data_IF_054086773776
#
_entry.id   IF_054086773776
#
_cell.length_a   1.000
_cell.length_b   1.000
_cell.length_c   1.000
_cell.angle_alpha   90.00
_cell.angle_beta   90.00
_cell.angle_gamma   90.00
#
_symmetry.space_group_name_H-M   'P 1'
#
loop_
_entity.id
_entity.type
_entity.pdbx_description
1 polymer ?
#
# COMPACT_ATOMS: atom_id res chain seq x y z
N UNK A 1 -19.04 -1.32 -11.59
CA UNK A 1 -19.89 -2.53 -11.21
C UNK A 1 -20.43 -3.10 -13.03
N UNK A 2 -20.57 -2.36 -13.78
CA UNK A 2 -20.44 -2.83 -15.02
C UNK A 2 -20.30 -3.75 -15.81
N UNK A 3 -18.61 -3.57 -15.48
CA UNK A 3 -16.97 -4.62 -15.81
C UNK A 3 -17.54 -5.99 -15.18
N UNK A 4 -17.73 -5.97 -13.77
CA UNK A 4 -17.67 -6.87 -12.65
C UNK A 4 -19.31 -8.02 -13.41
N UNK A 5 -20.04 -7.50 -14.08
CA UNK A 5 -21.07 -7.90 -14.36
C UNK A 5 -20.64 -8.55 -15.74
N UNK A 6 -19.64 -7.88 -16.93
CA UNK A 6 -19.58 -8.05 -18.16
C UNK A 6 -18.45 -9.73 -18.13
N UNK A 7 -17.75 -9.46 -17.45
CA UNK A 7 -17.00 -10.13 -16.92
C UNK A 7 -17.37 -11.50 -16.03
N UNK A 8 -18.59 -11.96 -15.52
CA UNK A 8 -19.43 -12.53 -14.81
C UNK A 8 -18.58 -13.06 -13.90
N UNK A 9 -18.27 -11.74 -12.96
CA UNK A 9 -17.52 -11.87 -11.46
C UNK A 9 -18.06 -11.28 -10.61
N UNK A 10 -19.51 -11.80 -10.26
CA UNK A 10 -20.16 -11.17 -9.14
C UNK A 10 -19.93 -12.18 -8.05
N UNK A 11 -19.70 -13.43 -7.99
CA UNK A 11 -19.60 -13.96 -6.92
C UNK A 11 -18.25 -14.49 -6.45
N UNK A 12 -16.84 -13.35 -7.06
CA UNK A 12 -15.52 -13.00 -6.59
C UNK A 12 -15.35 -12.15 -6.35
N UNK A 13 -16.38 -10.81 -6.35
CA UNK A 13 -15.89 -8.98 -6.13
C UNK A 13 -17.04 -8.85 -5.22
N UNK A 14 -16.78 -8.31 -4.34
CA UNK A 14 -17.90 -8.02 -3.24
C UNK A 14 -17.78 -6.12 -2.89
N UNK A 15 -18.45 -5.15 -3.34
CA UNK A 15 -18.15 -4.13 -2.77
C UNK A 15 -18.58 -4.03 -1.72
N UNK A 16 -18.10 -3.12 -0.83
CA UNK A 16 -18.06 -2.86 0.74
C UNK A 16 -17.84 -0.95 0.29
N UNK A 17 -19.39 -0.65 0.59
CA UNK A 17 -19.18 0.36 1.50
C UNK A 17 -18.16 1.11 2.03
N UNK A 18 -18.23 2.57 2.52
CA UNK A 18 -17.78 3.33 3.30
C UNK A 18 -17.04 2.26 4.54
N UNK A 19 -15.74 2.06 5.05
CA UNK A 19 -15.75 0.99 6.10
C UNK A 19 -14.66 2.32 6.85
N UNK A 20 -15.71 2.03 8.49
CA UNK A 20 -15.03 2.88 9.94
C UNK A 20 -13.75 2.34 9.93
N UNK A 21 -13.93 1.14 9.92
CA UNK A 21 -12.34 0.20 11.18
C UNK A 21 -11.99 -0.24 9.92
N UNK A 22 -10.79 0.40 9.31
CA UNK A 22 -9.90 0.11 8.01
C UNK A 22 -8.96 -0.83 8.97
N UNK A 23 -8.47 -0.87 10.11
CA UNK A 23 -7.13 -2.31 10.34
C UNK A 23 -8.17 -2.76 10.61
N UNK A 24 -9.53 -3.63 10.47
CA UNK A 24 -10.05 -4.89 10.42
C UNK A 24 -10.25 -5.39 8.79
N UNK A 25 -10.58 -4.35 8.07
CA UNK A 25 -9.91 -4.31 6.57
C UNK A 25 -9.14 -5.02 6.32
N UNK A 26 -8.09 -4.59 6.86
CA UNK A 26 -6.58 -4.78 6.35
C UNK A 26 -6.40 -5.86 6.70
N UNK A 27 -6.66 -6.66 8.10
CA UNK A 27 -6.53 -7.75 8.75
C UNK A 27 -6.93 -9.19 8.24
N UNK A 28 -8.15 -8.99 7.34
CA UNK A 28 -8.66 -9.92 6.64
C UNK A 28 -8.62 -9.68 4.96
N UNK A 29 -6.91 -9.08 4.77
CA UNK A 29 -6.41 -9.29 3.52
C UNK A 29 -5.10 -10.31 3.67
N UNK A 30 -4.96 -10.93 2.54
CA UNK A 30 -3.60 -11.44 2.48
C UNK A 30 -2.73 -10.62 1.75
N UNK A 31 -3.66 -9.84 0.14
CA UNK A 31 -2.83 -8.66 0.17
C UNK A 31 -3.86 -7.70 -0.05
N UNK A 32 -2.98 -6.30 -0.30
CA UNK A 32 -3.76 -5.28 -0.46
C UNK A 32 -3.27 -4.66 -1.84
N UNK A 33 -4.20 -3.80 -2.55
CA UNK A 33 -3.99 -3.36 -3.37
C UNK A 33 -4.50 -1.82 -3.50
N UNK A 34 -3.39 -0.97 -3.78
CA UNK A 34 -3.93 0.53 -4.04
C UNK A 34 -3.73 0.71 -5.73
N UNK A 35 -4.55 0.68 -6.37
CA UNK A 35 -4.47 0.67 -8.10
C UNK A 35 -4.69 2.47 -8.11
N UNK A 36 -4.19 3.40 -7.94
CA UNK A 36 -4.45 4.84 -8.11
C UNK A 36 -4.00 5.01 -9.35
N UNK A 37 -4.91 5.80 -10.50
CA UNK A 37 -4.78 6.18 -11.56
C UNK A 37 -3.93 7.37 -11.65
N UNK A 38 -4.53 8.47 -10.74
CA UNK A 38 -3.87 9.87 -9.93
C UNK A 38 -2.68 10.02 -8.79
N UNK A 39 -1.63 10.80 -9.13
CA UNK A 39 -0.82 10.62 -8.06
C UNK A 39 -1.11 11.23 -6.43
N UNK A 40 -1.09 10.33 -5.74
CA UNK A 40 -1.49 10.77 -4.40
C UNK A 40 -0.22 11.22 -3.48
N UNK A 41 -0.20 12.40 -2.56
CA UNK A 41 0.49 13.13 -1.91
C UNK A 41 1.50 12.11 -1.53
N UNK A 42 0.67 11.33 -0.25
CA UNK A 42 1.56 10.18 0.65
C UNK A 42 1.65 8.74 0.46
N UNK A 43 0.19 8.48 -0.12
CA UNK A 43 -0.50 6.84 -0.10
C UNK A 43 -0.76 6.31 0.80
N UNK A 44 -1.34 7.25 1.49
CA UNK A 44 -2.10 6.32 2.94
C UNK A 44 -2.62 4.99 2.93
N UNK A 45 -3.09 4.16 2.07
CA UNK A 45 -3.55 2.90 1.42
C UNK A 45 -1.87 2.11 1.93
N UNK A 46 -1.27 2.28 1.29
CA UNK A 46 0.03 1.71 1.32
C UNK A 46 0.86 1.68 2.54
N UNK A 47 0.88 2.78 3.35
CA UNK A 47 1.33 2.79 4.75
C UNK A 47 0.52 2.08 5.34
N UNK A 48 -1.13 2.03 5.54
CA UNK A 48 -1.85 1.45 6.31
C UNK A 48 -1.67 0.35 6.52
N UNK A 49 -1.09 -0.10 4.92
CA UNK A 49 -1.75 -1.88 4.73
C UNK A 49 -0.16 -2.62 5.37
N UNK A 50 0.79 -1.67 5.51
CA UNK A 50 2.38 -2.06 5.87
C UNK A 50 2.37 -2.00 7.15
N UNK A 51 1.52 -1.13 7.62
CA UNK A 51 1.69 -0.85 9.57
C UNK A 51 1.09 -2.37 9.77
N UNK A 52 -0.09 -2.63 8.87
CA UNK A 52 -0.75 -4.10 9.43
C UNK A 52 0.01 -4.80 8.67
N UNK A 53 1.41 -5.24 8.58
CA UNK A 53 2.23 -6.36 8.07
C UNK A 53 1.29 -7.10 6.90
N UNK A 54 1.16 -6.12 5.81
CA UNK A 54 0.07 -6.42 4.86
C UNK A 54 0.97 -6.49 3.64
N UNK A 55 0.96 -7.45 2.42
CA UNK A 55 2.15 -6.92 0.88
C UNK A 55 1.33 -6.23 0.57
N UNK A 56 1.95 -5.04 0.03
CA UNK A 56 0.96 -4.06 -1.12
C UNK A 56 1.56 -4.25 -2.12
N UNK A 57 0.61 -4.19 -2.89
CA UNK A 57 0.63 -3.98 -4.33
C UNK A 57 0.19 -2.53 -4.95
N UNK A 58 1.05 -1.59 -5.28
CA UNK A 58 0.68 -0.05 -5.55
C UNK A 58 1.23 0.24 -6.81
N UNK A 59 0.44 1.27 -7.31
CA UNK A 59 0.55 1.99 -8.43
C UNK A 59 2.53 2.70 -8.53
N UNK A 60 2.91 2.79 -9.43
CA UNK A 60 4.72 3.70 -9.23
C UNK A 60 3.60 5.07 -10.13
N UNK A 61 3.16 5.86 -8.63
CA UNK A 61 3.05 7.26 -9.16
C UNK A 61 3.02 7.27 -7.62
N UNK A 62 3.40 8.83 -7.85
CA UNK A 62 2.84 9.34 -6.37
C UNK A 62 3.76 9.01 -4.76
N UNK A 63 3.24 9.13 -4.21
CA UNK A 63 3.52 8.75 -2.24
C UNK A 63 4.23 7.39 -2.30
N UNK A 64 3.17 6.70 -3.29
CA UNK A 64 3.72 5.06 -3.43
C UNK A 64 5.04 4.60 -3.69
N UNK A 65 5.33 5.97 -4.53
CA UNK A 65 7.08 5.50 -4.36
C UNK A 65 7.90 5.53 -3.35
N UNK A 66 7.66 6.32 -2.64
CA UNK A 66 8.63 6.52 -1.58
C UNK A 66 8.49 6.09 -0.32
N UNK A 67 6.59 5.67 -0.08
CA UNK A 67 6.42 4.52 1.41
C UNK A 67 6.55 3.25 1.15
N UNK A 68 6.86 2.22 -0.66
CA UNK A 68 7.28 1.41 -0.47
C UNK A 68 8.53 0.94 -1.33
N UNK A 69 9.56 0.02 -0.38
CA UNK A 69 10.92 -0.17 -0.62
C UNK A 69 10.48 -1.47 -1.97
N UNK A 70 10.59 -1.43 -3.07
CA UNK A 70 10.04 -1.93 -4.30
C UNK A 70 11.33 -3.59 -3.80
N UNK A 71 10.10 -4.70 -3.89
CA UNK A 71 10.68 -5.90 -3.80
C UNK A 71 10.88 -6.69 -2.49
N UNK A 72 10.82 -5.72 -1.51
CA UNK A 72 10.62 -5.93 0.11
C UNK A 72 9.73 -5.78 1.01
N UNK A 73 9.74 -4.61 0.55
CA UNK A 73 7.67 -4.20 1.80
C UNK A 73 6.55 -4.50 1.01
N UNK A 74 6.67 -4.59 -0.31
CA UNK A 74 5.44 -4.65 -1.42
C UNK A 74 6.11 -4.29 -2.93
N UNK A 75 5.23 -4.02 -3.52
CA UNK A 75 5.34 -4.44 -5.00
C UNK A 75 4.62 -3.22 -5.82
N UNK A 76 5.78 -2.67 -7.26
CA UNK A 76 4.95 -1.50 -7.61
C UNK A 76 5.02 -1.96 -8.46
N UNK A 77 3.99 -1.53 -9.47
CA UNK A 77 3.31 -1.84 -10.68
C UNK A 77 3.10 -0.66 -11.76
N UNK A 78 3.57 -0.47 -13.25
CA UNK A 78 2.91 0.84 -13.95
C UNK A 78 1.47 0.89 -13.93
N UNK A 79 0.92 2.15 -13.41
CA UNK A 79 -0.16 2.95 -13.35
C UNK A 79 -0.86 2.32 -14.65
N UNK A 80 -0.47 2.83 -15.66
CA UNK A 80 -1.34 2.48 -17.17
C UNK A 80 -1.08 1.38 -17.72
N UNK A 81 -0.75 0.08 -16.74
CA UNK A 81 -0.75 -0.97 -17.73
C UNK A 81 -1.43 -2.23 -16.68
N UNK A 82 -3.03 -2.37 -16.63
CA UNK A 82 -3.52 -3.53 -16.34
C UNK A 82 -3.18 -4.53 -16.09
N UNK A 83 -2.34 -5.44 -17.69
CA UNK A 83 -2.12 -6.38 -17.28
C UNK A 83 -0.51 -6.25 -16.69
N UNK A 84 0.06 -5.34 -15.85
CA UNK A 84 1.55 -5.64 -15.47
C UNK A 84 0.84 -5.39 -14.44
N UNK A 85 -0.32 -5.15 -13.61
CA UNK A 85 -0.92 -5.17 -12.60
C UNK A 85 -1.63 -6.53 -12.29
N UNK A 86 -2.23 -7.24 -13.01
CA UNK A 86 -2.66 -8.58 -13.24
C UNK A 86 -1.40 -10.02 -12.87
N UNK A 87 -0.43 -9.39 -13.66
CA UNK A 87 0.90 -10.23 -13.60
C UNK A 87 1.71 -10.01 -12.36
N UNK A 88 1.60 -8.69 -11.56
CA UNK A 88 2.06 -8.74 -10.47
C UNK A 88 1.35 -9.07 -9.13
N UNK A 89 0.03 -9.02 -9.21
CA UNK A 89 -0.89 -10.13 -8.21
C UNK A 89 -0.75 -11.52 -8.46
N UNK A 90 -0.75 -11.76 -9.65
CA UNK A 90 -0.61 -13.47 -9.90
C UNK A 90 0.57 -14.00 -9.23
N UNK A 91 1.71 -13.34 -9.67
CA UNK A 91 3.22 -13.94 -8.91
C UNK A 91 3.16 -13.64 -7.41
N UNK A 92 2.24 -12.72 -6.60
CA UNK A 92 2.22 -12.46 -5.52
C UNK A 92 1.63 -13.22 -4.53
N UNK A 93 0.35 -13.80 -5.55
CA UNK A 93 -0.47 -14.70 -4.50
C UNK A 93 0.40 -16.00 -4.81
N UNK A 94 0.84 -16.22 -5.92
CA UNK A 94 1.80 -17.47 -6.36
C UNK A 94 2.94 -17.70 -4.57
N UNK A 95 3.49 -16.61 -3.75
CA UNK A 95 4.70 -16.85 -2.91
C UNK A 95 4.06 -17.80 -1.69
N UNK A 96 4.47 -18.54 -1.30
CA UNK A 96 4.56 -19.19 0.04
C UNK A 96 3.99 -18.30 0.91
N UNK A 97 3.29 -19.08 1.87
CA UNK A 97 2.92 -18.06 3.56
C UNK A 97 4.15 -17.27 3.69
N UNK A 98 5.32 -18.04 3.92
CA UNK A 98 6.46 -17.35 5.12
C UNK A 98 7.29 -15.78 4.05
N UNK A 99 7.09 -16.50 2.73
CA UNK A 99 7.67 -15.46 2.18
C UNK A 99 6.32 -13.96 2.15
N UNK A 100 5.32 -14.10 2.11
CA UNK A 100 3.96 -13.02 2.22
C UNK A 100 4.47 -12.51 3.30
N UNK A 101 4.53 -13.27 4.76
CA UNK A 101 4.61 -12.89 6.14
C UNK A 101 5.84 -12.01 6.46
N UNK A 102 7.22 -12.55 5.25
CA UNK A 102 8.63 -11.68 5.18
C UNK A 102 8.30 -10.40 5.17
N UNK A 103 7.57 -10.10 3.56
CA UNK A 103 7.09 -8.97 2.97
C UNK A 103 6.47 -7.84 3.76
N UNK A 104 5.30 -8.40 4.15
CA UNK A 104 4.68 -7.65 5.25
C UNK A 104 5.20 -7.27 6.81
N UNK A 105 5.86 -8.18 7.26
CA UNK A 105 7.02 -7.62 8.30
C UNK A 105 8.23 -6.53 7.87
N UNK A 106 8.73 -6.76 6.81
CA UNK A 106 9.66 -5.78 6.42
C UNK A 106 8.81 -4.68 5.88
N UNK A 107 7.28 -4.45 5.36
CA UNK A 107 6.64 -3.66 5.69
C UNK A 107 6.04 -2.74 6.59
N UNK A 108 5.95 -3.56 7.57
CA UNK A 108 6.04 -2.61 8.76
C UNK A 108 6.47 -2.11 9.69
N UNK A 109 8.09 -2.66 9.52
CA UNK A 109 9.72 -1.71 10.05
C UNK A 109 9.66 -1.24 8.99
N UNK A 110 9.44 -1.25 7.83
CA UNK A 110 9.62 0.56 7.21
C UNK A 110 9.25 1.68 7.90
N UNK A 111 7.80 1.37 7.77
CA UNK A 111 6.64 2.08 8.24
C UNK A 111 6.59 2.77 9.68
N UNK A 112 6.82 1.76 10.49
CA UNK A 112 6.95 2.45 12.14
C UNK A 112 8.16 3.03 12.15
N UNK A 113 9.44 2.77 11.51
CA UNK A 113 10.85 3.29 11.14
C UNK A 113 10.62 4.85 10.87
N UNK A 114 9.21 4.92 9.64
CA UNK A 114 10.19 6.14 8.93
C UNK A 114 8.47 7.44 8.87
N UNK A 115 7.54 6.63 9.16
CA UNK A 115 6.62 7.79 9.13
C UNK A 115 5.58 7.48 10.38
N UNK A 116 6.03 7.13 11.09
CA UNK A 116 5.21 7.39 12.74
C UNK A 116 4.64 9.39 13.22
N UNK A 117 4.27 9.10 13.66
CA UNK A 117 3.61 10.90 14.37
C UNK A 117 5.24 11.50 14.97
N UNK A 118 5.96 10.87 15.56
CA UNK A 118 6.79 11.35 16.19
C UNK A 118 8.31 11.69 15.58
N UNK A 119 8.41 11.08 14.16
CA UNK A 119 9.13 11.39 13.28
C UNK A 119 8.81 12.55 12.38
N UNK A 120 7.72 12.77 12.50
CA UNK A 120 6.81 13.65 11.53
C UNK A 120 6.96 15.08 12.19
N UNK A 121 6.78 14.77 13.55
CA UNK A 121 6.71 16.10 14.35
C UNK A 121 7.91 16.73 14.59
N UNK A 122 8.90 15.58 15.19
CA UNK A 122 11.16 16.42 14.53
C UNK A 122 11.50 16.71 13.77
N UNK A 123 10.90 16.56 12.38
CA UNK A 123 11.51 16.39 10.98
C UNK A 123 9.95 18.11 10.81
N UNK A 124 9.21 18.43 11.08
CA UNK A 124 8.59 19.40 10.78
C UNK A 124 9.43 20.64 11.77
N UNK A 125 9.56 20.24 12.88
CA UNK A 125 10.15 21.06 14.00
C UNK A 125 12.05 21.44 13.77
N UNK A 126 12.36 20.49 13.23
CA UNK A 126 13.78 21.00 12.33
C UNK A 126 13.63 21.57 11.16
N UNK A 127 12.76 21.38 10.55
CA UNK A 127 12.79 22.42 9.40
C UNK A 127 12.45 23.96 9.85
N UNK A 128 11.49 23.72 11.10
CA UNK A 128 11.47 25.98 11.45
C UNK A 128 12.40 25.78 11.93
N UNK A 129 12.94 25.07 13.11
CA UNK A 129 14.20 25.98 13.22
C UNK A 129 15.24 26.28 12.43
N UNK A 130 15.32 25.57 11.30
CA UNK A 130 16.17 25.68 10.42
C UNK A 130 15.88 27.36 9.34
N UNK A 131 14.61 27.38 9.21
CA UNK A 131 14.16 28.77 8.67
C UNK A 131 14.35 29.83 9.78
N UNK A 132 13.97 29.61 11.08
CA UNK A 132 14.38 30.92 12.04
C UNK A 132 14.93 30.97 12.75
N UNK A 133 16.49 30.48 11.82
CA UNK A 133 18.05 30.33 12.79
C UNK A 133 18.25 29.65 13.77
N UNK A 134 17.14 28.81 14.97
CA UNK A 134 17.30 28.53 16.17
C UNK A 134 17.12 27.46 16.04
#
# INVERSE_FOLDING_TARGET
>A
IDLVQRYRLNNKIKFINHCKEMPLAYSLADVVVSASTSPEAFGRVSVEAQAMGKPIIASNIGGSKETILKGKSGFLYNYEDPRELAKTINNVIELDQDSLISIGNEGRKNVTKKFDVESMCDSTLREYKKLLNI
#
